data_IF_727035982420
#
_entry.id   IF_727035982420
#
_cell.length_a   1.000
_cell.length_b   1.000
_cell.length_c   1.000
_cell.angle_alpha   90.00
_cell.angle_beta   90.00
_cell.angle_gamma   90.00
#
_symmetry.space_group_name_H-M   'P 1'
#
loop_
_entity.id
_entity.type
_entity.pdbx_description
1 polymer ?
#
# COMPACT_ATOMS: atom_id res chain seq x y z
N UNK A 1 -4.76 21.71 -3.23
CA UNK A 1 -5.16 20.39 -2.70
C UNK A 1 -4.97 19.87 -1.36
N UNK A 2 -5.15 19.63 -0.58
CA UNK A 2 -4.84 19.08 0.38
C UNK A 2 -4.31 17.63 0.38
N UNK A 3 -2.75 16.75 0.81
CA UNK A 3 -3.07 15.65 0.23
C UNK A 3 -3.88 14.53 0.85
N UNK A 4 -4.34 14.51 1.65
CA UNK A 4 -5.89 13.44 2.02
C UNK A 4 -6.72 13.70 0.75
N UNK A 5 -7.21 14.77 0.44
CA UNK A 5 -7.76 14.73 -0.71
C UNK A 5 -7.60 14.15 -2.32
N UNK A 6 -6.20 14.44 -2.32
CA UNK A 6 -5.41 13.65 -2.97
C UNK A 6 -5.52 12.09 -3.19
N UNK A 7 -5.23 11.43 -1.72
CA UNK A 7 -5.50 10.32 -1.42
C UNK A 7 -6.87 9.73 -2.04
N UNK A 8 -7.95 10.54 -1.96
CA UNK A 8 -9.34 10.33 -1.91
C UNK A 8 -9.30 10.13 -3.27
N UNK A 9 -9.09 11.25 -4.19
CA UNK A 9 -8.75 11.11 -5.79
C UNK A 9 -8.43 9.77 -5.95
N UNK A 10 -7.12 9.23 -5.60
CA UNK A 10 -6.23 8.30 -6.24
C UNK A 10 -7.11 7.23 -5.93
N UNK A 11 -7.92 6.78 -4.48
CA UNK A 11 -8.97 5.59 -4.47
C UNK A 11 -10.11 6.06 -5.09
N UNK A 12 -10.53 7.17 -5.57
CA UNK A 12 -11.82 6.83 -6.65
C UNK A 12 -11.90 6.55 -7.64
N UNK A 13 -10.70 7.00 -8.33
CA UNK A 13 -10.20 6.66 -9.55
C UNK A 13 -9.38 4.98 -9.98
N UNK A 14 -8.83 4.63 -8.54
CA UNK A 14 -9.00 2.84 -8.46
C UNK A 14 -10.36 2.11 -8.30
N UNK A 15 -10.91 2.54 -7.63
CA UNK A 15 -12.47 1.98 -7.56
C UNK A 15 -13.45 1.79 -9.25
N UNK A 16 -12.60 3.05 -9.76
CA UNK A 16 -13.41 3.31 -10.99
C UNK A 16 -13.27 1.82 -11.68
N UNK A 17 -12.00 0.69 -11.83
CA UNK A 17 -11.82 -0.36 -12.24
C UNK A 17 -12.51 -1.38 -12.11
N UNK A 18 -13.83 -1.93 -12.71
CA UNK A 18 -15.08 -2.99 -12.53
C UNK A 18 -14.37 -4.35 -12.43
N UNK A 19 -13.27 -4.52 -12.84
CA UNK A 19 -12.66 -5.85 -12.92
C UNK A 19 -12.69 -6.30 -11.43
N UNK A 20 -12.94 -5.42 -10.22
CA UNK A 20 -12.80 -5.95 -8.44
C UNK A 20 -13.93 -5.84 -7.98
N UNK A 21 -14.49 -5.85 -7.65
CA UNK A 21 -15.70 -5.36 -6.47
C UNK A 21 -15.34 -5.84 -5.05
N UNK A 22 -14.72 -4.37 -5.13
CA UNK A 22 -14.20 -3.83 -3.66
C UNK A 22 -15.62 -3.49 -2.46
N UNK A 23 -16.08 -3.94 -1.74
CA UNK A 23 -16.61 -3.83 -0.61
C UNK A 23 -15.94 -3.32 0.72
N UNK A 24 -14.67 -3.64 0.62
CA UNK A 24 -13.90 -3.04 2.60
C UNK A 24 -12.61 -2.92 2.01
N UNK A 25 -11.94 -1.69 2.74
CA UNK A 25 -10.85 -1.11 2.29
C UNK A 25 -9.72 -0.95 3.67
N UNK A 26 -9.07 -1.58 3.68
CA UNK A 26 -8.33 -1.65 5.13
C UNK A 26 -7.01 -0.32 4.67
N UNK A 27 -6.68 0.03 5.51
CA UNK A 27 -5.85 1.55 6.27
C UNK A 27 -4.65 0.62 7.06
N UNK A 28 -3.35 0.68 6.61
CA UNK A 28 -2.04 0.09 7.18
C UNK A 28 -1.38 1.32 7.25
N UNK A 29 -0.06 1.38 8.08
CA UNK A 29 0.97 2.10 7.72
C UNK A 29 0.35 3.55 8.96
N UNK A 30 1.60 4.49 8.79
CA UNK A 30 1.36 5.75 9.60
C UNK A 30 0.07 6.51 9.83
N UNK A 31 -0.31 6.73 7.78
CA UNK A 31 -1.59 7.51 7.36
C UNK A 31 -2.79 7.07 8.03
N UNK A 32 -2.55 5.79 8.32
CA UNK A 32 -4.60 5.15 9.22
C UNK A 32 -4.44 5.77 10.23
N UNK A 33 -3.70 6.77 11.26
CA UNK A 33 -3.83 7.25 12.51
C UNK A 33 -4.56 8.75 12.12
N UNK A 34 -4.53 8.96 10.78
CA UNK A 34 -4.93 10.22 10.10
C UNK A 34 -6.66 10.18 10.44
N UNK A 35 -7.28 10.59 11.50
CA UNK A 35 -8.76 10.59 11.45
C UNK A 35 -9.08 11.31 10.30
N UNK A 36 -8.88 12.39 10.09
CA UNK A 36 -9.64 13.24 8.92
C UNK A 36 -9.27 12.48 7.00
N UNK A 37 -8.16 11.85 7.37
CA UNK A 37 -8.09 11.24 6.08
C UNK A 37 -9.18 10.23 6.01
N UNK A 38 -9.34 8.92 6.99
CA UNK A 38 -10.30 8.34 7.14
C UNK A 38 -11.53 8.85 6.92
N UNK A 39 -12.06 9.94 7.89
CA UNK A 39 -13.64 10.51 7.42
C UNK A 39 -13.94 10.88 6.29
N UNK A 40 -12.85 11.08 5.12
CA UNK A 40 -12.64 11.90 4.33
C UNK A 40 -13.36 10.46 3.30
N UNK A 41 -12.25 9.26 3.35
CA UNK A 41 -12.43 8.14 2.69
C UNK A 41 -14.13 7.47 2.74
N UNK A 42 -14.01 7.73 4.10
CA UNK A 42 -15.43 6.63 4.57
C UNK A 42 -16.75 7.42 4.35
N UNK A 43 -16.60 9.01 4.04
CA UNK A 43 -18.33 9.81 3.80
C UNK A 43 -17.96 9.88 2.14
N UNK A 44 -16.94 10.25 1.79
CA UNK A 44 -16.67 10.17 -0.35
C UNK A 44 -16.56 8.84 -1.01
N UNK A 45 -16.25 7.59 -0.46
CA UNK A 45 -15.92 6.60 -1.67
C UNK A 45 -17.39 5.70 -1.50
N UNK A 46 -18.32 5.84 -0.55
CA UNK A 46 -19.31 5.05 0.17
C UNK A 46 -18.68 3.65 0.06
N UNK A 47 -17.89 3.21 0.99
CA UNK A 47 -16.78 1.59 1.29
C UNK A 47 -16.82 1.69 2.41
N UNK A 48 -16.55 0.78 3.31
CA UNK A 48 -16.40 0.18 5.08
C UNK A 48 -14.84 0.38 4.85
N UNK A 49 -14.56 1.54 5.43
CA UNK A 49 -13.20 1.97 5.83
C UNK A 49 -12.46 1.00 7.19
N UNK A 50 -11.57 0.31 7.27
CA UNK A 50 -11.24 -0.29 8.50
C UNK A 50 -10.03 -0.36 8.73
N UNK A 51 -9.43 0.15 9.73
CA UNK A 51 -8.07 -0.25 10.40
C UNK A 51 -7.49 -1.54 10.27
N UNK A 52 -6.23 -1.91 9.69
CA UNK A 52 -5.97 -3.14 9.96
C UNK A 52 -5.61 -3.70 11.25
N UNK A 53 -5.72 -3.24 12.49
CA UNK A 53 -5.39 -3.52 13.44
C UNK A 53 -6.31 -4.30 14.18
N UNK A 54 -7.92 -3.84 13.94
CA UNK A 54 -9.34 -4.70 13.82
C UNK A 54 -9.13 -6.20 13.83
N UNK A 55 -7.88 -6.42 12.74
CA UNK A 55 -7.47 -8.05 12.34
C UNK A 55 -6.63 -8.78 13.06
N UNK A 56 -6.36 -7.87 14.68
CA UNK A 56 -4.76 -8.39 15.14
C UNK A 56 -3.64 -8.48 14.25
N UNK A 57 -3.30 -7.47 13.47
CA UNK A 57 -2.46 -7.17 12.48
C UNK A 57 -1.95 -6.05 13.48
N UNK A 58 -0.53 -5.46 13.38
CA UNK A 58 0.01 -4.44 14.12
C UNK A 58 -0.12 -3.64 12.56
N UNK A 59 -0.02 -2.59 12.47
CA UNK A 59 -0.81 -1.46 11.23
C UNK A 59 0.95 -0.90 11.17
N UNK A 60 1.56 -0.52 12.50
CA UNK A 60 2.82 0.16 12.62
C UNK A 60 4.01 -1.14 11.60
N UNK A 61 3.99 -2.23 11.78
CA UNK A 61 4.74 -3.46 11.96
C UNK A 61 4.84 -3.96 10.09
N UNK A 62 3.78 -3.87 9.68
CA UNK A 62 2.76 -3.94 8.39
C UNK A 62 4.61 -3.65 7.05
N UNK A 63 4.79 -2.42 7.17
CA UNK A 63 5.51 -1.52 6.32
C UNK A 63 6.85 -2.59 6.50
N UNK A 64 7.04 -2.39 7.87
CA UNK A 64 8.54 -3.18 8.13
C UNK A 64 8.48 -4.59 7.38
N UNK A 65 7.64 -5.33 7.82
CA UNK A 65 7.40 -6.75 7.10
C UNK A 65 7.41 -6.45 5.40
N UNK A 66 6.73 -5.76 5.28
CA UNK A 66 7.03 -5.75 3.60
C UNK A 66 8.21 -5.63 3.35
N UNK A 67 8.98 -4.59 3.78
CA UNK A 67 10.24 -4.41 3.37
C UNK A 67 11.67 -5.19 3.89
N UNK A 68 11.24 -6.20 5.00
CA UNK A 68 12.00 -7.02 5.26
C UNK A 68 11.86 -8.31 3.95
N UNK A 69 10.65 -8.09 3.41
CA UNK A 69 10.08 -9.64 2.69
C UNK A 69 11.07 -9.25 1.26
N UNK A 70 10.82 -7.82 0.60
CA UNK A 70 11.66 -7.25 -0.62
C UNK A 70 12.95 -7.50 -0.76
N UNK A 71 13.20 -7.13 0.91
CA UNK A 71 14.81 -7.18 0.92
C UNK A 71 15.29 -8.50 0.63
N UNK A 72 14.95 -9.70 1.55
CA UNK A 72 14.94 -10.94 1.27
C UNK A 72 14.85 -11.40 -0.57
N UNK A 73 14.07 -10.98 -1.19
CA UNK A 73 13.67 -11.46 -2.51
C UNK A 73 14.85 -10.74 -3.22
N UNK A 74 15.37 -9.60 -3.18
CA UNK A 74 16.54 -8.73 -3.29
C UNK A 74 17.75 -9.44 -3.39
N UNK A 75 17.77 -9.83 -1.82
CA UNK A 75 19.07 -10.29 -1.90
C UNK A 75 19.35 -12.24 -3.14
N UNK A 76 18.03 -12.91 -2.69
CA UNK A 76 18.08 -14.11 -3.41
C UNK A 76 17.86 -13.40 -4.94
N UNK A 77 18.26 -12.40 -5.71
CA UNK A 77 17.78 -11.97 -6.99
C UNK A 77 16.70 -12.21 -7.45
N UNK A 78 15.65 -12.00 -6.90
CA UNK A 78 13.98 -12.48 -7.27
C UNK A 78 13.67 -11.49 -7.87
N UNK A 79 12.32 -11.20 -8.41
CA UNK A 79 11.79 -10.15 -8.98
C UNK A 79 10.98 -9.53 -7.74
N UNK A 80 11.36 -8.05 -8.00
CA UNK A 80 10.86 -7.19 -6.77
C UNK A 80 9.81 -6.13 -7.30
N UNK A 81 9.87 -5.90 -8.47
CA UNK A 81 9.10 -5.36 -9.67
C UNK A 81 8.73 -5.44 -10.79
N UNK A 82 7.24 -5.15 -11.22
CA UNK A 82 6.64 -5.76 -12.64
C UNK A 82 5.90 -4.74 -12.97
N UNK A 83 5.68 -4.85 -14.18
CA UNK A 83 5.03 -3.98 -14.91
C UNK A 83 3.25 -3.63 -14.54
N UNK A 84 3.17 -4.99 -13.76
CA UNK A 84 1.62 -4.72 -12.99
C UNK A 84 1.80 -4.35 -11.43
N UNK A 85 2.66 -3.90 -10.92
CA UNK A 85 2.75 -3.51 -9.64
C UNK A 85 3.01 -1.81 -10.10
N UNK A 86 4.33 -1.86 -10.47
CA UNK A 86 5.49 -0.41 -10.49
C UNK A 86 5.13 0.09 -12.21
N UNK A 87 4.40 -0.42 -13.08
CA UNK A 87 4.64 -0.79 -14.31
C UNK A 87 5.82 -0.04 -15.50
N UNK A 88 6.83 -0.56 -14.49
CA UNK A 88 8.01 -0.99 -14.91
C UNK A 88 8.55 -1.89 -16.40
N UNK A 89 8.89 -1.69 -17.13
CA UNK A 89 8.39 -2.70 -19.17
C UNK A 89 9.21 -3.84 -18.63
N UNK A 90 9.83 -4.49 -17.88
CA UNK A 90 10.41 -5.79 -18.03
C UNK A 90 10.75 -6.27 -16.06
N UNK A 91 10.36 -7.50 -15.75
CA UNK A 91 10.40 -7.96 -14.53
C UNK A 91 11.72 -6.98 -14.03
N UNK A 92 11.86 -6.80 -12.67
CA UNK A 92 13.39 -5.89 -12.32
C UNK A 92 13.57 -7.19 -10.62
N UNK A 93 14.92 -7.15 -10.21
CA UNK A 93 15.29 -7.53 -9.54
C UNK A 93 15.85 -6.14 -8.63
N UNK A 94 16.36 -5.69 -7.69
CA UNK A 94 16.82 -4.48 -7.26
C UNK A 94 17.91 -4.79 -5.70
N UNK A 95 18.11 -3.44 -5.51
CA UNK A 95 19.02 -3.54 -4.43
C UNK A 95 20.80 -3.61 -4.78
N UNK A 96 21.37 -2.99 -4.08
CA UNK A 96 22.97 -3.28 -3.98
C UNK A 96 23.17 -3.87 -2.28
N UNK A 97 24.11 -4.58 -2.36
CA UNK A 97 24.48 -5.74 -1.03
C UNK A 97 26.03 -5.06 -0.66
N UNK A 98 25.74 -4.32 0.54
CA UNK A 98 27.14 -3.75 0.44
C UNK A 98 27.20 -4.37 1.97
N UNK A 99 28.71 -4.55 2.30
CA UNK A 99 29.42 -5.28 3.57
C UNK A 99 30.50 -4.19 4.36
N UNK A 100 29.64 -4.56 5.61
CA UNK A 100 30.60 -3.12 5.76
C UNK A 100 32.22 -3.46 6.34
N UNK A 101 32.93 -2.79 5.82
CA UNK A 101 34.81 -2.93 5.84
C UNK A 101 35.06 -3.14 7.35
#
# INVERSE_FOLDING_TARGET
MTANYMTYIGFKELLKNKKFKIERILLTGGGRKNKLLKEILENKLNKKIELIDKYRINGDLVESQMFAYIGMRSFKNFVISNKNTTGVKKNLSGGVLYYPD
#
